data_IF_201164150059
#
_entry.id   IF_201164150059
#
_cell.length_a   1.000
_cell.length_b   1.000
_cell.length_c   1.000
_cell.angle_alpha   90.00
_cell.angle_beta   90.00
_cell.angle_gamma   90.00
#
_symmetry.space_group_name_H-M   'P 1'
#
loop_
_entity.id
_entity.type
_entity.pdbx_description
1 polymer ?
#
# COMPACT_ATOMS: atom_id res chain seq x y z
N UNK A 1 -6.36 -20.59 42.84
CA UNK A 1 -5.61 -19.60 42.96
C UNK A 1 -5.36 -18.15 42.48
N UNK A 2 -5.47 -18.48 40.97
CA UNK A 2 -5.36 -17.33 40.19
C UNK A 2 -6.93 -16.62 40.26
N UNK A 3 -7.39 -17.70 39.90
CA UNK A 3 -9.34 -17.09 39.88
C UNK A 3 -9.78 -16.10 40.53
N UNK A 4 -9.36 -16.72 42.30
CA UNK A 4 -9.49 -15.70 43.18
C UNK A 4 -9.11 -14.12 43.29
N UNK A 5 -8.13 -14.17 42.52
CA UNK A 5 -7.27 -12.21 42.48
C UNK A 5 -7.52 -11.96 41.17
N UNK A 6 -7.89 -12.50 40.36
CA UNK A 6 -8.75 -12.02 39.53
C UNK A 6 -9.91 -11.39 39.41
N UNK A 7 -10.65 -12.34 40.10
CA UNK A 7 -12.01 -11.89 41.17
C UNK A 7 -11.97 -10.34 41.64
N UNK A 8 -11.26 -10.66 42.55
CA UNK A 8 -11.02 -9.52 43.74
C UNK A 8 -10.62 -8.14 43.13
N UNK A 9 -9.48 -8.30 41.88
CA UNK A 9 -9.06 -7.27 41.26
C UNK A 9 -10.16 -6.73 40.19
N UNK A 10 -10.81 -7.30 39.87
CA UNK A 10 -12.17 -6.93 38.78
C UNK A 10 -13.00 -6.12 40.13
N UNK A 11 -13.18 -6.88 41.22
CA UNK A 11 -14.17 -6.20 41.59
C UNK A 11 -13.17 -4.82 42.41
N UNK A 12 -12.56 -4.63 42.66
CA UNK A 12 -11.54 -3.05 42.74
C UNK A 12 -11.75 -2.20 41.79
N UNK A 13 -11.64 -2.84 40.29
CA UNK A 13 -11.49 -2.04 39.51
C UNK A 13 -13.35 -1.51 38.94
N UNK A 14 -14.53 -2.40 39.60
CA UNK A 14 -16.06 -1.86 39.78
C UNK A 14 -16.14 -0.76 40.79
N UNK A 15 -15.16 -0.92 42.05
CA UNK A 15 -15.18 0.00 42.89
C UNK A 15 -15.05 1.54 42.56
N UNK A 16 -14.09 1.63 41.48
CA UNK A 16 -13.62 3.03 41.09
C UNK A 16 -14.31 3.34 40.02
N UNK A 17 -15.27 2.54 39.30
CA UNK A 17 -15.56 2.94 37.80
C UNK A 17 -14.92 4.49 37.36
N UNK A 18 -14.90 5.39 37.23
CA UNK A 18 -14.49 6.43 36.25
C UNK A 18 -12.71 6.59 36.20
N UNK A 19 -12.28 6.30 37.74
CA UNK A 19 -10.74 6.33 37.29
C UNK A 19 -9.93 4.52 36.72
N UNK A 20 -10.83 4.11 36.71
CA UNK A 20 -10.74 2.93 35.96
C UNK A 20 -10.98 2.79 34.80
N UNK A 21 -12.15 3.11 34.06
CA UNK A 21 -12.35 3.51 32.93
C UNK A 21 -11.33 4.64 32.10
N UNK A 22 -11.46 5.51 32.80
CA UNK A 22 -10.30 6.90 32.15
C UNK A 22 -9.15 6.48 31.85
N UNK A 23 -8.73 5.51 32.75
CA UNK A 23 -7.25 4.98 32.40
C UNK A 23 -7.43 4.24 32.01
N UNK A 24 -7.87 3.37 31.96
CA UNK A 24 -8.25 2.05 30.09
C UNK A 24 -7.97 2.84 28.94
N UNK A 25 -8.82 3.74 29.00
CA UNK A 25 -9.27 4.14 27.63
C UNK A 25 -8.54 5.07 27.03
N UNK A 26 -6.81 5.84 28.19
CA UNK A 26 -6.20 6.50 27.92
C UNK A 26 -4.84 5.23 27.37
N UNK A 27 -4.92 3.64 28.05
CA UNK A 27 -4.03 2.88 27.45
C UNK A 27 -4.73 2.16 26.47
N UNK A 28 -5.90 2.28 25.97
CA UNK A 28 -6.39 2.01 24.82
C UNK A 28 -5.93 2.23 23.58
N UNK A 29 -6.19 3.88 24.15
CA UNK A 29 -5.54 4.99 23.12
C UNK A 29 -4.36 5.17 22.65
N UNK A 30 -3.06 4.97 23.74
CA UNK A 30 -1.94 5.01 23.50
C UNK A 30 -1.17 3.72 22.74
N UNK A 31 -2.19 2.55 23.06
CA UNK A 31 -2.09 0.88 21.86
C UNK A 31 -2.23 1.56 21.22
N UNK A 32 -3.79 1.66 20.60
CA UNK A 32 -3.96 2.13 19.32
C UNK A 32 -2.84 3.14 18.47
N UNK A 33 -2.74 4.02 18.93
CA UNK A 33 -1.54 5.12 18.19
C UNK A 33 -0.21 4.23 18.05
N UNK A 34 0.53 3.62 19.22
CA UNK A 34 1.48 3.14 18.57
C UNK A 34 1.67 1.94 17.59
N UNK A 35 0.04 1.14 17.52
CA UNK A 35 -0.18 0.13 16.52
C UNK A 35 -0.03 0.87 15.41
N UNK A 36 -0.98 1.70 15.13
CA UNK A 36 -1.16 2.33 14.04
C UNK A 36 -0.05 3.17 13.27
N UNK A 37 1.36 3.60 14.39
CA UNK A 37 2.16 4.42 13.62
C UNK A 37 3.16 3.54 13.12
N UNK A 38 3.22 2.20 13.86
CA UNK A 38 4.20 1.18 13.47
C UNK A 38 3.17 0.66 11.82
N UNK A 39 2.30 0.12 11.92
CA UNK A 39 1.63 -0.09 10.95
C UNK A 39 1.98 0.38 9.70
N UNK A 40 1.47 2.12 9.65
CA UNK A 40 2.21 3.16 8.75
C UNK A 40 3.64 2.69 7.95
N UNK A 41 4.10 2.99 9.18
CA UNK A 41 5.49 2.57 8.93
C UNK A 41 6.05 1.48 7.93
N UNK A 42 5.56 0.41 8.10
CA UNK A 42 5.61 -0.91 7.75
C UNK A 42 5.33 -0.89 6.38
N UNK A 43 3.82 -0.19 5.51
CA UNK A 43 3.59 0.40 4.51
C UNK A 43 4.38 0.68 4.07
N UNK A 44 4.81 1.95 4.69
CA UNK A 44 6.11 3.31 3.63
C UNK A 44 6.95 2.46 3.33
N UNK A 45 7.83 1.65 4.52
CA UNK A 45 8.67 0.71 3.90
C UNK A 45 8.61 -0.44 3.67
N UNK A 46 7.38 -1.11 3.25
CA UNK A 46 7.30 -2.74 2.55
C UNK A 46 7.66 -2.35 1.42
N UNK A 47 7.43 -0.96 0.47
CA UNK A 47 8.51 -0.47 -0.72
C UNK A 47 9.67 -0.54 -1.35
N UNK A 48 10.28 -0.38 0.09
CA UNK A 48 11.74 -0.45 -0.34
C UNK A 48 12.36 -1.90 0.05
N UNK A 49 10.91 -3.03 0.06
CA UNK A 49 11.90 -4.27 0.50
C UNK A 49 11.85 -5.33 -1.01
N UNK A 50 11.58 -4.41 -2.74
CA UNK A 50 11.53 -5.19 -3.61
C UNK A 50 12.79 -5.56 -3.78
N UNK A 51 13.23 -6.52 -4.49
CA UNK A 51 14.08 -6.81 -5.30
C UNK A 51 14.41 -5.73 -6.21
N UNK A 52 15.78 -5.62 -6.72
CA UNK A 52 16.30 -4.89 -7.48
C UNK A 52 16.24 -3.26 -6.89
N UNK A 53 15.10 -2.65 -5.74
CA UNK A 53 15.06 -1.61 -5.25
C UNK A 53 16.14 -0.58 -5.74
N UNK A 54 17.35 -0.77 -5.61
CA UNK A 54 18.29 0.63 -6.14
C UNK A 54 18.59 1.00 -6.95
N UNK A 55 17.95 -0.13 -8.04
CA UNK A 55 18.30 -0.29 -9.61
C UNK A 55 17.33 0.48 -10.09
N UNK A 56 15.72 0.88 -9.95
CA UNK A 56 14.44 1.04 -10.16
C UNK A 56 14.64 2.38 -10.13
N UNK A 57 14.43 3.09 -11.40
CA UNK A 57 14.36 4.86 -11.75
C UNK A 57 12.92 4.70 -12.28
N UNK A 58 12.66 5.73 -12.18
CA UNK A 58 11.74 6.67 -12.97
C UNK A 58 11.74 7.94 -14.17
N UNK A 59 11.02 7.51 -14.56
CA UNK A 59 11.55 8.95 -15.89
C UNK A 59 10.53 9.73 -15.90
N UNK A 60 11.03 10.94 -15.56
CA UNK A 60 9.60 12.38 -15.37
C UNK A 60 10.29 13.04 -16.86
N UNK A 61 9.51 13.91 -17.35
CA UNK A 61 9.21 14.59 -17.89
C UNK A 61 8.60 16.05 -17.86
N UNK A 62 9.53 17.17 -18.24
CA UNK A 62 8.62 18.39 -17.35
C UNK A 62 8.58 19.27 -18.95
N UNK A 63 7.97 20.46 -18.96
CA UNK A 63 8.44 21.72 -20.30
C UNK A 63 9.95 22.06 -19.41
N UNK A 64 10.07 23.04 -20.38
CA UNK A 64 11.57 23.48 -20.55
C UNK A 64 10.85 25.15 -19.68
N UNK A 65 10.10 25.68 -20.27
CA UNK A 65 9.48 27.11 -19.61
C UNK A 65 8.81 26.78 -18.78
N UNK A 66 7.98 26.02 -18.07
CA UNK A 66 7.19 25.99 -16.82
C UNK A 66 7.74 25.11 -15.84
N UNK A 67 8.69 24.34 -16.13
CA UNK A 67 9.25 23.19 -14.91
C UNK A 67 8.05 22.14 -14.83
N UNK A 68 6.96 22.23 -14.98
CA UNK A 68 5.55 21.37 -14.67
C UNK A 68 6.48 20.55 -15.09
N UNK A 69 5.29 19.13 -14.52
CA UNK A 69 5.15 18.20 -14.53
C UNK A 69 4.42 17.79 -15.85
N UNK A 70 5.17 17.34 -16.60
CA UNK A 70 4.23 16.40 -18.01
C UNK A 70 4.08 15.13 -18.06
N UNK A 71 2.64 14.27 -18.14
CA UNK A 71 2.70 13.21 -18.18
C UNK A 71 3.25 13.07 -19.72
N UNK A 72 3.82 11.48 -19.59
CA UNK A 72 4.06 11.04 -20.95
C UNK A 72 2.96 10.69 -21.47
N UNK A 73 2.96 10.85 -23.17
CA UNK A 73 2.45 9.76 -24.26
C UNK A 73 2.79 8.95 -24.78
N UNK A 74 2.13 8.18 -25.51
CA UNK A 74 2.19 6.75 -26.06
C UNK A 74 3.31 6.88 -27.14
N UNK A 75 3.48 8.17 -28.07
CA UNK A 75 4.16 8.72 -28.81
C UNK A 75 5.70 8.71 -28.37
N UNK A 76 6.02 9.34 -27.08
CA UNK A 76 7.33 9.56 -26.84
C UNK A 76 7.74 8.65 -25.85
N UNK A 77 7.33 7.77 -25.33
CA UNK A 77 7.73 5.90 -24.82
C UNK A 77 8.15 5.11 -26.45
N UNK A 78 7.50 5.64 -27.28
CA UNK A 78 7.64 4.46 -28.16
C UNK A 78 9.37 5.17 -28.85
N UNK A 79 9.63 7.01 -29.05
CA UNK A 79 10.61 7.31 -29.28
C UNK A 79 11.52 6.78 -28.49
N UNK A 80 11.24 7.26 -27.22
CA UNK A 80 12.08 6.64 -25.86
C UNK A 80 12.83 5.23 -26.10
N UNK A 81 11.90 4.19 -26.66
CA UNK A 81 12.50 2.85 -26.79
C UNK A 81 13.35 2.99 -28.14
N UNK A 82 12.99 3.55 -29.26
CA UNK A 82 13.90 3.51 -30.24
C UNK A 82 15.31 4.51 -30.18
N UNK A 83 15.46 4.96 -29.12
CA UNK A 83 16.52 5.45 -28.88
C UNK A 83 17.48 4.65 -28.00
N UNK A 84 18.26 4.31 -28.63
CA UNK A 84 19.30 3.21 -27.96
C UNK A 84 20.35 3.47 -26.57
N UNK A 85 19.50 4.36 -25.94
CA UNK A 85 20.30 4.91 -24.02
C UNK A 85 20.56 3.59 -23.44
N UNK A 86 22.14 4.03 -23.59
CA UNK A 86 22.89 3.10 -22.77
C UNK A 86 22.66 2.79 -21.19
N UNK A 87 22.38 1.97 -20.72
CA UNK A 87 22.33 1.91 -19.20
C UNK A 87 20.83 1.85 -18.44
N UNK A 88 19.70 1.55 -19.83
CA UNK A 88 18.67 0.91 -18.92
C UNK A 88 18.23 0.22 -19.93
N UNK A 89 17.00 -0.69 -18.93
CA UNK A 89 16.61 -2.04 -19.42
C UNK A 89 15.49 -1.45 -19.89
N UNK A 90 14.73 -2.83 -20.35
CA UNK A 90 13.18 -2.13 -21.08
C UNK A 90 12.25 -1.34 -20.06
N UNK A 91 11.63 -0.55 -20.87
CA UNK A 91 10.37 0.19 -20.32
C UNK A 91 9.45 -0.43 -19.76
N UNK A 92 9.42 0.19 -18.36
CA UNK A 92 7.84 -0.24 -17.56
C UNK A 92 7.07 1.23 -18.01
N UNK A 93 6.26 0.52 -18.01
CA UNK A 93 5.15 1.90 -18.51
C UNK A 93 4.06 1.18 -18.21
N UNK A 94 3.33 1.82 -17.51
CA UNK A 94 1.77 2.05 -16.96
C UNK A 94 0.81 3.29 -16.98
N UNK A 95 -0.35 3.46 -17.53
CA UNK A 95 -1.25 4.56 -17.35
C UNK A 95 -1.72 4.53 -15.67
N UNK A 96 -2.38 6.02 -15.30
CA UNK A 96 -3.23 5.97 -14.41
C UNK A 96 -4.61 4.87 -14.48
N UNK A 97 -4.73 4.33 -13.26
CA UNK A 97 -5.96 3.77 -13.30
C UNK A 97 -7.28 4.26 -13.33
N UNK A 98 -8.20 3.89 -14.27
CA UNK A 98 -9.45 4.05 -14.59
C UNK A 98 -10.33 3.24 -14.47
N UNK A 99 -11.55 3.58 -14.52
CA UNK A 99 -12.89 3.12 -14.48
C UNK A 99 -13.58 2.99 -15.83
N UNK A 100 -14.35 1.90 -16.14
CA UNK A 100 -14.30 1.24 -17.69
C UNK A 100 -15.88 0.62 -17.38
N UNK A 101 -16.54 0.54 -18.43
CA UNK A 101 -17.78 -0.30 -18.31
C UNK A 101 -17.29 -1.57 -19.53
N UNK A 102 -17.06 -3.18 -18.92
CA UNK A 102 -17.02 -4.03 -19.67
C UNK A 102 -18.39 -5.25 -19.49
N UNK A 103 -18.27 -5.97 -21.11
CA UNK A 103 -19.02 -7.26 -20.70
C UNK A 103 -18.33 -8.58 -20.62
N UNK A 104 -18.84 -8.90 -20.05
CA UNK A 104 -18.49 -10.63 -19.31
C UNK A 104 -19.30 -11.88 -20.54
N UNK A 105 -19.03 -12.26 -21.38
CA UNK A 105 -19.96 -13.75 -22.12
C UNK A 105 -19.66 -14.69 -20.98
N UNK A 106 -20.48 -15.56 -20.40
CA UNK A 106 -20.69 -16.50 -19.87
C UNK A 106 -20.75 -17.49 -20.58
N UNK A 107 -20.54 -18.91 -20.40
CA UNK A 107 -20.48 -20.36 -20.78
C UNK A 107 -22.45 -20.33 -21.73
N UNK A 108 -23.29 -19.71 -21.10
CA UNK A 108 -24.65 -19.42 -21.33
C UNK A 108 -24.97 -18.45 -22.29
N UNK A 109 -23.86 -17.74 -22.78
CA UNK A 109 -23.56 -16.88 -23.68
C UNK A 109 -25.10 -15.32 -22.99
N UNK A 110 -24.77 -15.48 -21.31
CA UNK A 110 -24.88 -14.29 -21.23
C UNK A 110 -23.83 -13.21 -20.95
N UNK A 111 -24.41 -12.39 -21.56
CA UNK A 111 -23.59 -10.85 -21.37
C UNK A 111 -24.28 -10.94 -19.75
N UNK A 112 -22.95 -10.50 -19.19
CA UNK A 112 -22.69 -9.69 -17.75
C UNK A 112 -22.04 -8.76 -17.44
N UNK A 113 -22.71 -7.13 -17.61
CA UNK A 113 -21.81 -5.82 -17.66
C UNK A 113 -21.44 -6.12 -16.40
N UNK A 114 -20.07 -5.00 -16.13
CA UNK A 114 -19.26 -4.78 -14.80
C UNK A 114 -18.94 -3.84 -15.21
N UNK A 115 -18.68 -2.77 -14.10
CA UNK A 115 -17.62 -1.65 -14.07
C UNK A 115 -16.34 -2.42 -13.74
N UNK A 116 -15.17 -1.65 -14.42
CA UNK A 116 -13.84 -2.63 -13.73
C UNK A 116 -13.02 -1.32 -13.35
N UNK A 117 -12.04 -1.75 -12.38
CA UNK A 117 -10.61 -0.24 -12.42
C UNK A 117 -9.74 -1.12 -13.15
N UNK A 118 -9.06 -0.64 -14.44
CA UNK A 118 -7.92 -1.38 -14.91
C UNK A 118 -7.18 -0.03 -15.36
N UNK A 119 -6.18 -0.89 -15.80
CA UNK A 119 -4.67 -0.16 -16.57
C UNK A 119 -4.43 -0.63 -17.37
N UNK A 120 -4.14 0.06 -18.35
CA UNK A 120 -3.04 -0.43 -19.25
C UNK A 120 -0.76 -0.05 -19.31
N UNK A 121 -1.08 -1.16 -19.53
CA UNK A 121 0.78 -1.45 -19.32
C UNK A 121 1.60 -2.37 -20.13
N UNK A 122 2.72 -2.16 -20.50
CA UNK A 122 3.70 -2.66 -21.10
C UNK A 122 3.75 -4.03 -20.45
N UNK A 123 4.55 -5.00 -21.64
CA UNK A 123 4.59 -6.33 -20.98
C UNK A 123 5.83 -6.26 -19.53
N UNK A 124 6.74 -5.69 -19.60
CA UNK A 124 7.32 -5.56 -18.95
C UNK A 124 6.79 -4.84 -17.26
N UNK A 125 5.93 -4.75 -17.47
CA UNK A 125 5.17 -4.25 -15.48
C UNK A 125 5.14 -5.17 -14.70
N UNK A 126 4.65 -6.46 -15.24
CA UNK A 126 4.49 -7.51 -13.83
C UNK A 126 6.01 -8.20 -13.55
N UNK A 127 6.87 -8.21 -14.26
CA UNK A 127 8.48 -8.49 -13.11
C UNK A 127 8.76 -7.46 -12.92
N UNK A 128 8.22 -6.07 -13.20
CA UNK A 128 8.73 -4.57 -12.32
C UNK A 128 8.04 -4.83 -11.10
N UNK A 129 6.61 -4.75 -10.58
CA UNK A 129 6.30 -4.68 -9.90
C UNK A 129 5.96 -5.75 -9.00
N UNK A 130 6.89 -7.10 -9.53
CA UNK A 130 6.95 -8.19 -8.78
C UNK A 130 5.19 -8.83 -8.64
N UNK A 131 4.16 -9.04 -9.20
CA UNK A 131 2.79 -9.34 -9.69
C UNK A 131 3.24 -10.48 -10.10
N UNK A 132 2.77 -11.34 -9.56
CA UNK A 132 2.66 -13.45 -9.93
C UNK A 132 1.58 -13.47 -10.20
N UNK A 133 1.62 -14.05 -11.53
CA UNK A 133 0.60 -15.43 -12.27
C UNK A 133 -0.12 -16.20 -11.51
N UNK A 134 -1.06 -16.54 -11.00
CA UNK A 134 -1.39 -17.52 -9.94
C UNK A 134 -2.08 -18.48 -11.10
N UNK A 135 -2.37 -17.75 -12.59
CA UNK A 135 -2.62 -18.96 -13.59
C UNK A 135 -2.90 -18.09 -15.25
N UNK A 136 -2.35 -18.95 -16.11
CA UNK A 136 -2.00 -18.67 -17.47
C UNK A 136 -0.53 -18.06 -17.53
N UNK A 137 -0.86 -16.74 -17.92
CA UNK A 137 0.73 -15.93 -18.96
C UNK A 137 1.11 -14.73 -17.97
N UNK A 138 2.38 -14.67 -16.99
CA UNK A 138 2.00 -13.21 -16.41
C UNK A 138 2.88 -11.86 -17.20
N UNK A 139 2.25 -12.05 -18.86
CA UNK A 139 2.67 -10.75 -19.27
C UNK A 139 1.51 -10.40 -20.60
N UNK A 140 1.40 -9.42 -21.27
CA UNK A 140 0.66 -9.14 -22.45
C UNK A 140 2.09 -9.43 -23.63
N UNK A 141 1.31 -10.41 -24.76
CA UNK A 141 2.25 -10.15 -25.60
C UNK A 141 1.27 -10.27 -26.45
N UNK A 142 0.09 -9.67 -26.37
CA UNK A 142 -0.57 -9.37 -28.27
C UNK A 142 -1.20 -8.11 -27.86
N UNK A 143 -1.86 -6.97 -28.69
CA UNK A 143 -2.92 -6.05 -28.40
C UNK A 143 -4.36 -6.18 -27.97
N UNK A 144 -4.48 -7.66 -27.90
CA UNK A 144 -5.80 -8.20 -27.87
C UNK A 144 -5.87 -9.01 -26.73
N UNK A 145 -4.57 -9.07 -25.72
CA UNK A 145 -4.58 -9.97 -24.04
C UNK A 145 -5.06 -8.87 -22.84
N UNK A 146 -5.66 -9.58 -22.48
CA UNK A 146 -5.98 -9.10 -20.87
C UNK A 146 -5.58 -9.61 -19.73
N UNK A 147 -5.12 -9.44 -18.78
CA UNK A 147 -4.76 -10.20 -17.36
C UNK A 147 -5.39 -9.32 -16.67
N UNK A 148 -6.09 -10.48 -15.64
CA UNK A 148 -7.30 -10.14 -14.59
C UNK A 148 -7.06 -10.10 -13.24
N UNK A 149 -7.58 -9.24 -12.23
CA UNK A 149 -6.97 -9.74 -10.98
C UNK A 149 -7.82 -11.27 -10.27
N UNK A 150 -7.24 -12.05 -9.35
CA UNK A 150 -7.96 -13.13 -8.70
C UNK A 150 -9.46 -12.39 -8.24
N UNK A 151 -9.38 -11.58 -8.01
CA UNK A 151 -10.52 -10.85 -7.37
C UNK A 151 -11.68 -10.49 -8.02
N UNK A 152 -11.40 -9.85 -9.32
CA UNK A 152 -11.90 -10.03 -10.57
C UNK A 152 -12.35 -11.23 -11.01
N UNK A 153 -11.43 -12.49 -11.42
CA UNK A 153 -11.84 -13.61 -11.72
C UNK A 153 -12.97 -14.46 -10.72
N UNK A 154 -12.94 -14.09 -9.70
CA UNK A 154 -13.82 -14.75 -8.88
C UNK A 154 -15.18 -14.40 -8.77
N UNK A 155 -15.13 -12.92 -8.72
CA UNK A 155 -16.68 -12.21 -8.93
C UNK A 155 -17.56 -11.91 -10.21
N UNK A 156 -16.34 -12.19 -11.49
CA UNK A 156 -17.27 -12.65 -12.51
C UNK A 156 -17.28 -14.03 -13.59
N UNK A 157 -16.51 -14.82 -12.98
CA UNK A 157 -16.33 -16.09 -13.14
C UNK A 157 -16.60 -17.61 -11.89
N UNK A 158 -16.35 -16.83 -10.80
CA UNK A 158 -16.47 -17.74 -9.95
C UNK A 158 -15.35 -18.59 -9.52
N UNK A 159 -15.69 -19.88 -9.39
CA UNK A 159 -14.89 -20.70 -9.00
C UNK A 159 -13.98 -21.23 -10.82
N UNK A 160 -14.49 -20.85 -12.00
CA UNK A 160 -14.12 -21.15 -13.11
C UNK A 160 -12.97 -20.67 -13.27
N UNK A 161 -11.99 -21.63 -14.33
CA UNK A 161 -10.32 -21.07 -14.45
C UNK A 161 -11.17 -19.94 -16.03
N UNK A 162 -10.71 -18.77 -15.92
CA UNK A 162 -11.18 -17.41 -16.32
C UNK A 162 -9.71 -17.49 -17.84
N UNK A 163 -9.28 -18.31 -18.53
CA UNK A 163 -8.21 -17.93 -19.12
C UNK A 163 -8.67 -18.78 -20.96
N UNK A 164 -8.65 -17.82 -21.18
CA UNK A 164 -9.09 -17.97 -22.80
C UNK A 164 -10.27 -17.45 -22.77
N UNK A 165 -11.22 -16.59 -22.16
CA UNK A 165 -12.35 -16.70 -21.90
C UNK A 165 -12.16 -14.97 -22.82
N UNK A 166 -13.19 -14.62 -23.10
CA UNK A 166 -13.00 -13.27 -23.56
C UNK A 166 -13.77 -12.02 -22.92
N UNK A 167 -13.30 -11.30 -23.05
CA UNK A 167 -13.88 -9.81 -22.25
C UNK A 167 -14.70 -8.83 -23.33
N UNK A 168 -15.50 -8.22 -23.54
CA UNK A 168 -15.79 -7.32 -24.32
C UNK A 168 -16.06 -5.85 -23.75
N UNK A 169 -14.93 -5.04 -24.13
CA UNK A 169 -15.05 -3.95 -24.03
C UNK A 169 -16.34 -2.95 -24.73
N UNK A 170 -16.84 -2.08 -23.71
CA UNK A 170 -17.66 -1.11 -24.19
C UNK A 170 -17.09 0.19 -24.42
N UNK A 171 -17.01 0.66 -26.12
CA UNK A 171 -16.18 1.75 -26.29
C UNK A 171 -16.57 2.87 -25.35
N UNK A 172 -15.38 3.63 -24.61
CA UNK A 172 -15.76 5.06 -24.13
C UNK A 172 -15.58 6.11 -24.31
N UNK A 173 -14.79 5.82 -25.82
CA UNK A 173 -15.07 6.98 -26.95
C UNK A 173 -15.32 6.85 -28.60
N UNK A 174 -16.87 6.96 -28.66
CA UNK A 174 -17.03 6.95 -29.70
C UNK A 174 -16.77 7.52 -31.00
N UNK A 175 -15.34 8.21 -30.80
CA UNK A 175 -14.35 8.57 -31.85
C UNK A 175 -13.44 7.67 -32.55
N UNK A 176 -13.06 6.19 -31.89
CA UNK A 176 -11.99 5.72 -32.02
C UNK A 176 -12.94 4.50 -32.49
N UNK A 177 -12.89 4.59 -33.41
CA UNK A 177 -13.86 2.83 -34.21
C UNK A 177 -13.00 1.52 -34.79
N UNK A 178 -11.49 2.05 -34.76
CA UNK A 178 -10.48 1.08 -34.20
C UNK A 178 -10.11 0.34 -33.25
N UNK A 179 -10.72 0.90 -32.32
CA UNK A 179 -10.33 0.15 -30.81
C UNK A 179 -10.86 -1.15 -31.16
N UNK A 180 -9.75 -2.30 -30.21
CA UNK A 180 -10.33 -3.44 -30.05
C UNK A 180 -11.24 -3.72 -28.97
N UNK A 181 -12.52 -4.60 -29.12
CA UNK A 181 -13.12 -4.91 -28.79
C UNK A 181 -12.92 -6.00 -27.61
N UNK A 182 -13.12 -6.78 -28.34
CA UNK A 182 -12.40 -8.32 -27.37
C UNK A 182 -11.62 -8.53 -27.08
N UNK A 183 -11.04 -8.70 -26.15
CA UNK A 183 -9.89 -8.98 -25.35
C UNK A 183 -10.24 -10.68 -24.43
N UNK A 184 -8.77 -11.04 -25.15
CA UNK A 184 -8.77 -12.74 -24.34
C UNK A 184 -7.99 -12.67 -23.30
N UNK A 185 -8.87 -13.12 -22.41
CA UNK A 185 -7.81 -13.54 -21.05
C UNK A 185 -6.77 -14.37 -21.20
N UNK A 186 -5.68 -13.54 -20.55
CA UNK A 186 -4.42 -14.62 -21.04
C UNK A 186 -3.88 -15.11 -19.67
N UNK A 187 -4.19 -14.83 -18.54
CA UNK A 187 -3.52 -14.95 -16.85
C UNK A 187 -4.50 -14.10 -16.15
N UNK A 188 -4.02 -14.68 -14.67
CA UNK A 188 -5.23 -14.33 -13.60
C UNK A 188 -3.30 -13.95 -13.01
N UNK A 189 -3.64 -12.94 -11.96
CA UNK A 189 -2.35 -12.24 -10.86
C UNK A 189 -3.02 -12.10 -9.67
N UNK A 190 -2.57 -12.21 -8.80
CA UNK A 190 -2.39 -11.82 -7.44
C UNK A 190 -2.89 -10.19 -6.60
N UNK A 191 -3.49 -9.11 -7.75
CA UNK A 191 -3.36 -8.00 -7.76
C UNK A 191 -4.77 -7.64 -6.88
N UNK A 192 -4.84 -6.86 -5.82
CA UNK A 192 -6.28 -6.37 -5.03
C UNK A 192 -6.13 -5.25 -5.38
N UNK A 193 -5.57 -4.10 -6.24
CA UNK A 193 -5.92 -2.71 -6.31
C UNK A 193 -6.96 -2.93 -7.74
N UNK A 194 -6.23 -3.33 -8.80
CA UNK A 194 -7.30 -3.21 -9.79
C UNK A 194 -7.37 -4.52 -10.35
N UNK A 195 -8.73 -4.55 -11.42
CA UNK A 195 -9.61 -5.74 -12.14
C UNK A 195 -8.90 -5.92 -13.19
N UNK A 196 -8.54 -5.34 -13.79
CA UNK A 196 -7.82 -5.51 -15.20
C UNK A 196 -7.06 -5.08 -15.78
N UNK A 197 -5.82 -5.25 -16.17
CA UNK A 197 -4.52 -5.06 -17.26
C UNK A 197 -4.37 -5.34 -18.67
N UNK A 198 -4.73 -4.29 -19.27
CA UNK A 198 -5.04 -3.91 -20.95
C UNK A 198 -3.35 -4.07 -21.14
N UNK A 199 -3.15 -4.16 -22.43
CA UNK A 199 -1.91 -3.40 -23.52
C UNK A 199 -1.98 -2.27 -23.47
N UNK A 200 -0.99 -1.22 -23.61
CA UNK A 200 -0.90 0.02 -23.95
C UNK A 200 -1.78 1.01 -24.97
N UNK A 201 -1.74 -0.17 -25.70
CA UNK A 201 -2.38 0.14 -27.14
C UNK A 201 -4.21 0.28 -27.15
N UNK A 202 -4.71 -0.47 -26.04
CA UNK A 202 -6.04 -0.18 -25.43
C UNK A 202 -6.38 1.51 -25.04
N UNK A 203 -5.39 2.30 -24.82
CA UNK A 203 -6.11 3.37 -24.17
C UNK A 203 -4.76 4.38 -25.07
N UNK A 204 -3.99 4.19 -26.20
CA UNK A 204 -3.16 5.46 -26.58
C UNK A 204 -3.19 7.12 -26.41
N UNK A 205 -4.16 7.69 -25.94
CA UNK A 205 -4.23 9.00 -25.69
C UNK A 205 -4.12 8.84 -24.02
N UNK A 206 -4.23 7.98 -23.33
CA UNK A 206 -3.85 7.78 -21.72
C UNK A 206 -2.36 8.84 -21.19
N UNK A 207 -2.88 9.04 -20.51
CA UNK A 207 -1.36 9.68 -19.49
C UNK A 207 -0.56 8.16 -18.90
N UNK A 208 0.88 8.43 -19.05
CA UNK A 208 1.59 6.89 -18.35
C UNK A 208 2.47 7.68 -17.88
N UNK A 209 2.42 6.61 -16.74
CA UNK A 209 4.12 7.01 -16.23
C UNK A 209 5.20 5.45 -16.45
N UNK A 210 6.37 6.03 -16.73
CA UNK A 210 7.47 5.22 -17.29
C UNK A 210 8.27 5.10 -16.44
N UNK A 211 9.21 3.74 -15.89
CA UNK A 211 10.25 3.58 -15.34
C UNK A 211 10.92 2.60 -15.92
N UNK A 212 12.21 2.09 -15.41
CA UNK A 212 13.37 1.20 -15.80
C UNK A 212 13.92 0.61 -14.71
N UNK A 213 14.68 -0.29 -14.98
CA UNK A 213 16.04 -0.21 -14.12
C UNK A 213 17.83 -0.24 -14.60
N UNK A 214 18.57 0.31 -14.08
CA UNK A 214 19.69 0.98 -14.04
C UNK A 214 20.52 -0.72 -14.72
N UNK A 215 21.17 -0.44 -15.45
CA UNK A 215 21.92 -1.84 -16.17
C UNK A 215 23.75 -1.47 -15.51
N UNK A 216 24.12 -2.61 -15.37
CA UNK A 216 25.81 -2.55 -15.28
C UNK A 216 25.88 -1.52 -13.98
N UNK A 217 27.11 -0.61 -14.57
CA UNK A 217 27.30 -0.05 -13.45
C UNK A 217 26.95 1.86 -13.72
N UNK A 218 26.21 1.69 -14.63
CA UNK A 218 25.71 3.36 -15.41
C UNK A 218 24.54 3.93 -14.03
N UNK A 219 25.40 4.82 -13.54
CA UNK A 219 25.02 6.23 -12.34
C UNK A 219 23.87 6.72 -12.94
N UNK A 220 23.18 7.28 -12.57
CA UNK A 220 22.20 8.24 -12.47
C UNK A 220 22.41 9.62 -13.33
N UNK A 221 23.76 9.99 -12.97
CA UNK A 221 23.92 10.98 -13.23
C UNK A 221 24.45 11.02 -14.82
N UNK A 222 25.18 9.48 -14.88
CA UNK A 222 25.85 9.36 -16.43
C UNK A 222 23.97 9.13 -17.22
N UNK A 223 23.06 8.59 -16.95
CA UNK A 223 21.96 8.61 -17.26
C UNK A 223 21.28 9.53 -17.94
N UNK A 224 21.00 10.82 -17.00
CA UNK A 224 20.82 12.11 -16.68
C UNK A 224 21.37 12.49 -18.29
N UNK A 225 22.51 12.79 -18.50
CA UNK A 225 23.33 13.18 -19.56
C UNK A 225 23.01 12.48 -20.77
N UNK A 226 22.73 11.44 -21.25
CA UNK A 226 22.47 10.73 -22.22
C UNK A 226 20.82 11.54 -22.11
N UNK A 227 19.83 11.52 -21.46
CA UNK A 227 18.80 12.16 -21.51
C UNK A 227 19.09 13.78 -22.06
N UNK A 228 19.44 14.14 -21.36
CA UNK A 228 19.51 15.96 -21.63
C UNK A 228 20.55 15.93 -23.21
N UNK A 229 20.41 15.23 -23.67
CA UNK A 229 21.31 15.34 -24.95
C UNK A 229 20.31 14.59 -26.19
N UNK A 230 19.28 14.00 -25.54
CA UNK A 230 18.18 13.35 -26.67
C UNK A 230 17.29 14.45 -26.85
N UNK A 231 17.26 14.60 -28.68
CA UNK A 231 16.21 15.87 -28.59
C UNK A 231 14.86 15.28 -28.69
N UNK A 232 14.15 16.31 -28.45
CA UNK A 232 12.48 14.98 -28.19
C UNK A 232 11.64 15.78 -29.55
N UNK A 233 10.37 14.91 -29.87
CA UNK A 233 9.77 15.05 -30.91
C UNK A 233 8.64 16.16 -30.18
N UNK A 234 8.24 16.39 -29.29
CA UNK A 234 7.39 17.53 -28.72
C UNK A 234 8.30 18.89 -28.52
N UNK A 235 9.49 19.14 -28.84
CA UNK A 235 10.24 20.14 -28.99
C UNK A 235 10.53 20.34 -27.43
N UNK A 236 10.46 21.42 -26.79
CA UNK A 236 11.25 21.99 -25.58
C UNK A 236 10.98 20.68 -23.95
N UNK A 237 11.04 19.15 -23.98
CA UNK A 237 10.66 18.64 -23.16
C UNK A 237 12.03 18.65 -22.53
N UNK A 238 11.74 18.73 -21.55
CA UNK A 238 13.01 18.03 -20.60
C UNK A 238 12.70 16.50 -19.69
N UNK A 239 13.46 15.42 -20.19
CA UNK A 239 13.48 14.12 -19.26
C UNK A 239 14.56 14.30 -18.62
N UNK A 240 14.05 13.49 -17.17
CA UNK A 240 15.08 13.34 -16.59
C UNK A 240 14.54 11.72 -15.58
N UNK A 241 15.91 11.39 -15.53
CA UNK A 241 15.57 10.15 -14.57
C UNK A 241 16.01 10.43 -12.80
N UNK A 242 15.48 9.82 -11.93
CA UNK A 242 15.52 9.44 -10.51
C UNK A 242 15.28 8.35 -9.83
N UNK A 243 15.12 8.31 -8.84
CA UNK A 243 15.13 6.92 -8.48
C UNK A 243 13.76 6.56 -8.15
N UNK A 244 13.27 5.35 -8.43
CA UNK A 244 11.34 5.11 -8.38
C UNK A 244 10.49 5.43 -7.11
N UNK A 245 11.34 5.13 -6.15
CA UNK A 245 10.47 5.12 -4.95
C UNK A 245 10.89 6.36 -4.17
N UNK A 246 12.17 6.76 -3.71
CA UNK A 246 12.75 7.51 -3.44
C UNK A 246 13.02 8.91 -4.56
N UNK A 247 12.46 9.74 -4.73
CA UNK A 247 11.92 11.06 -5.37
C UNK A 247 13.28 11.54 -4.57
N UNK A 248 14.26 11.50 -4.97
CA UNK A 248 15.63 11.97 -4.29
C UNK A 248 15.96 11.55 -3.13
N UNK A 249 17.30 10.84 -3.26
CA UNK A 249 18.53 10.72 -1.48
C UNK A 249 18.15 11.99 -0.43
N UNK A 250 18.15 13.11 -0.79
CA UNK A 250 17.71 13.85 0.15
C UNK A 250 16.36 13.58 0.89
N UNK A 251 15.27 13.38 -0.09
CA UNK A 251 14.55 12.89 0.56
C UNK A 251 14.34 11.81 1.83
N UNK A 252 14.76 10.35 1.86
CA UNK A 252 15.58 9.82 2.34
C UNK A 252 15.91 10.22 4.08
N UNK A 253 16.39 11.00 3.83
CA UNK A 253 16.83 11.80 5.31
C UNK A 253 15.64 12.38 5.87
N UNK A 254 15.00 13.09 5.26
CA UNK A 254 13.94 13.59 5.61
C UNK A 254 12.79 13.04 6.06
N UNK A 255 12.98 11.54 5.60
CA UNK A 255 12.05 10.46 5.31
C UNK A 255 12.15 9.69 6.94
N UNK A 256 13.62 9.51 7.00
CA UNK A 256 14.04 8.48 8.04
C UNK A 256 13.74 9.63 9.16
N UNK A 257 13.85 10.84 9.25
CA UNK A 257 13.86 11.83 10.61
C UNK A 257 12.20 11.54 10.97
N UNK A 258 11.29 12.05 9.69
CA UNK A 258 9.53 11.79 9.92
C UNK A 258 9.49 10.67 10.11
N UNK A 259 10.03 9.31 10.07
CA UNK A 259 9.72 8.22 10.38
C UNK A 259 10.12 7.92 11.80
N UNK A 260 11.52 8.33 12.46
CA UNK A 260 11.84 8.66 13.94
C UNK A 260 11.05 9.23 14.68
N UNK A 261 10.18 10.10 14.14
CA UNK A 261 9.71 11.11 15.08
C UNK A 261 8.24 10.46 14.96
N UNK A 262 7.68 9.93 14.35
CA UNK A 262 6.47 9.22 14.12
C UNK A 262 6.38 7.83 15.36
N UNK A 263 7.02 6.91 14.84
CA UNK A 263 8.19 6.19 16.40
C UNK A 263 8.19 6.95 17.49
N UNK A 264 8.93 7.93 17.84
CA UNK A 264 8.99 8.44 18.98
C UNK A 264 7.82 9.30 19.94
N UNK A 265 7.04 9.57 19.31
CA UNK A 265 5.77 10.20 19.31
C UNK A 265 4.69 9.05 19.52
N UNK A 266 4.28 8.26 19.10
CA UNK A 266 3.73 7.00 19.42
C UNK A 266 4.45 6.46 20.90
N UNK A 267 5.65 6.39 20.74
CA UNK A 267 6.27 5.99 22.02
C UNK A 267 5.47 6.57 23.39
N UNK A 268 6.01 8.39 23.07
CA UNK A 268 5.23 8.87 24.34
C UNK A 268 3.99 9.19 24.40
N UNK A 269 2.96 8.26 23.61
CA UNK A 269 1.78 8.45 24.07
C UNK A 269 1.50 7.55 24.55
N UNK A 270 2.43 6.16 24.13
CA UNK A 270 1.89 4.75 25.09
C UNK A 270 2.50 4.69 26.13
N UNK A 271 3.62 5.60 26.68
CA UNK A 271 4.35 5.64 27.72
C UNK A 271 3.48 6.68 28.36
N UNK A 272 2.81 7.78 27.87
CA UNK A 272 2.20 8.40 28.82
C UNK A 272 0.80 7.71 29.36
N UNK A 273 0.01 6.77 29.08
CA UNK A 273 -0.96 5.68 28.67
C UNK A 273 -0.82 5.09 30.01
N UNK A 274 0.70 4.27 29.89
CA UNK A 274 1.11 3.18 30.94
C UNK A 274 1.59 4.08 32.58
N UNK A 275 1.73 5.36 32.38
CA UNK A 275 2.01 6.24 33.77
C UNK A 275 0.88 6.62 34.07
N UNK A 276 -0.21 7.03 33.20
CA UNK A 276 -1.44 6.90 33.80
C UNK A 276 -2.49 5.71 34.78
N UNK A 277 -1.60 4.57 33.92
CA UNK A 277 -2.60 3.60 34.05
C UNK A 277 -1.75 3.08 35.45
N UNK A 278 0.09 3.06 35.70
CA UNK A 278 0.13 2.65 36.49
C UNK A 278 0.11 3.57 37.95
N UNK A 279 -0.47 4.89 37.69
CA UNK A 279 -0.40 5.80 38.97
C UNK A 279 -1.72 5.35 39.84
N UNK A 280 -2.66 5.12 38.84
CA UNK A 280 -4.28 4.11 38.77
C UNK A 280 -4.12 3.11 40.05
N UNK A 281 -3.01 2.21 39.50
CA UNK A 281 -2.82 1.03 40.37
C UNK A 281 -1.98 1.24 41.59
N UNK A 282 -1.37 1.90 41.80
CA UNK A 282 -0.63 2.73 42.84
C UNK A 282 -1.45 3.33 43.90
N UNK A 283 -2.88 4.19 43.35
CA UNK A 283 -3.34 4.88 44.00
C UNK A 283 -4.93 3.52 44.64
N UNK A 284 -4.70 2.97 43.97
CA UNK A 284 -5.56 1.51 44.49
C UNK A 284 -5.18 0.69 45.32
N UNK A 285 -3.35 0.86 45.24
CA UNK A 285 -3.04 -0.21 46.44
C UNK A 285 -2.63 0.81 47.76
N UNK A 286 -2.48 2.16 47.56
CA UNK A 286 -2.71 3.30 48.70
C UNK A 286 -3.48 2.96 49.95
N UNK A 287 -4.78 3.19 48.94
CA UNK A 287 -6.06 3.30 49.87
C UNK A 287 -6.62 1.51 49.83
N UNK A 288 -6.19 0.69 49.81
CA UNK A 288 -6.37 -1.04 50.58
C UNK A 288 -5.26 -0.91 51.58
N UNK A 289 -4.40 -0.40 51.77
CA UNK A 289 -3.17 0.04 52.75
C UNK A 289 -3.79 0.62 53.83
N UNK A 290 -4.40 1.72 53.31
CA UNK A 290 -5.47 2.48 54.38
C UNK A 290 -6.49 2.10 54.97
N UNK A 291 -7.35 0.93 54.08
CA UNK A 291 -8.23 0.29 54.83
C UNK A 291 -7.62 -0.27 55.87
N UNK A 292 -6.34 -1.42 55.31
CA UNK A 292 -5.95 -2.21 56.36
C UNK A 292 -5.39 -1.85 57.84
N UNK A 293 -4.87 -0.67 57.63
CA UNK A 293 -4.07 -0.44 58.70
C UNK A 293 -5.33 1.08 59.65
N UNK A 294 -6.46 1.09 58.83
CA UNK A 294 -7.65 1.86 59.79
C UNK A 294 -8.47 0.62 60.57
N UNK A 295 -8.47 -0.79 60.19
CA UNK A 295 -8.95 -2.06 60.49
C UNK A 295 -8.24 -2.65 61.73
N UNK A 296 -6.78 -2.19 61.47
CA UNK A 296 -5.89 -2.59 62.16
C UNK A 296 -6.37 -1.65 64.10
N UNK A 297 -6.13 -0.81 63.50
CA UNK A 297 -6.10 0.33 64.79
C UNK A 297 -7.60 0.42 65.19
N UNK A 298 -8.65 -0.01 64.85
CA UNK A 298 -10.20 -0.48 65.19
C UNK A 298 -10.16 -1.80 66.12
N UNK A 299 -8.45 -2.56 66.02
CA UNK A 299 -8.87 -3.54 67.31
C UNK A 299 -8.70 -5.19 66.20
N UNK A 300 -8.87 -4.88 64.84
CA UNK A 300 -9.11 -6.24 64.59
C UNK A 300 -8.18 -6.98 64.65
N UNK A 301 -7.58 -8.30 65.21
CA UNK A 301 -7.04 -8.96 65.20
C UNK A 301 -6.07 -9.95 63.66
N UNK A 302 -5.09 -10.39 63.84
CA UNK A 302 -4.56 -10.52 62.45
C UNK A 302 -5.04 -11.68 62.13
N UNK A 303 -5.47 -12.72 62.98
CA UNK A 303 -5.89 -13.66 62.47
C UNK A 303 -7.05 -13.47 61.73
N UNK A 304 -8.29 -12.35 62.00
CA UNK A 304 -9.45 -12.07 61.24
C UNK A 304 -9.48 -11.18 59.99
N UNK A 305 -8.25 -10.64 60.22
CA UNK A 305 -7.55 -9.72 58.85
C UNK A 305 -7.35 -10.92 57.73
N UNK A 306 -6.73 -11.83 57.88
CA UNK A 306 -6.19 -13.13 56.92
C UNK A 306 -7.90 -14.12 56.76
N UNK A 307 -8.87 -14.20 57.60
CA UNK A 307 -9.94 -14.55 57.22
C UNK A 307 -10.85 -13.68 56.28
N UNK A 308 -10.68 -12.39 56.63
CA UNK A 308 -11.79 -11.73 55.60
C UNK A 308 -10.74 -11.61 54.58
N UNK A 309 -9.87 -11.70 54.30
CA UNK A 309 -9.18 -11.87 52.84
C UNK A 309 -8.77 -13.21 51.75
N UNK A 310 -9.54 -14.31 52.70
CA UNK A 310 -10.05 -15.36 52.23
C UNK A 310 -11.52 -15.59 51.83
N UNK A 311 -12.61 -14.87 52.38
CA UNK A 311 -14.29 -15.07 52.16
C UNK A 311 -14.34 -13.66 50.95
N UNK A 312 -13.69 -12.56 51.02
CA UNK A 312 -14.15 -11.78 49.91
C UNK A 312 -13.14 -12.31 48.72
#
# INVERSE_FOLDING_TARGET
>A
MITHYLKVALRNLLKYKAHSFISAICLAIGITCFCLTNYFIDIVTAQTDLPDYERRISLACCSEDTAADIYWKLDDIRYLDEQSITGMDSLVTASFPRNTEITVIDKNQQELPFIIKYQCVSSSFFPYKVIRPVSGKGKLDAPDEVIISQEFAHKAFGKEDPTGMIIHLVPTYKEYPEQIKDYKIVGVVTDQDLDCYFPLSMDPYASFSVGTFLMGETTLENLNKQLKQTTWQRGELNVYAYASLNAARNDDLQRNITMLLFRFVGSLILLSGLINFLKFIIQMFYNRQRELALRKCLGSNIKGLFSLRSEE
#
